data_IF_312132813810
#
_entry.id   IF_312132813810
#
_cell.length_a   1.000
_cell.length_b   1.000
_cell.length_c   1.000
_cell.angle_alpha   90.00
_cell.angle_beta   90.00
_cell.angle_gamma   90.00
#
_symmetry.space_group_name_H-M   'P 1'
#
loop_
_entity.id
_entity.type
_entity.pdbx_description
1 polymer ?
#
# COMPACT_ATOMS: atom_id res chain seq x y z
N UNK A 1 9.61 22.35 12.37
CA UNK A 1 8.63 21.61 11.25
C UNK A 1 9.36 21.16 10.24
N UNK A 2 9.71 20.26 9.86
CA UNK A 2 10.59 19.73 8.80
C UNK A 2 9.35 20.35 7.25
N UNK A 3 9.93 20.76 5.84
CA UNK A 3 9.66 21.37 5.28
C UNK A 3 10.27 20.38 4.42
N UNK A 4 9.60 19.50 3.35
CA UNK A 4 10.05 19.09 2.62
C UNK A 4 9.07 19.24 0.76
N UNK A 5 9.39 19.80 0.13
CA UNK A 5 8.83 20.02 -1.31
C UNK A 5 9.17 19.13 -2.24
N UNK A 6 8.62 18.18 -2.91
CA UNK A 6 8.48 16.96 -3.50
C UNK A 6 7.60 17.51 -5.03
N UNK A 7 8.51 18.17 -6.21
CA UNK A 7 7.95 18.47 -6.96
C UNK A 7 6.75 17.21 -7.73
N UNK A 8 5.79 18.03 -8.50
CA UNK A 8 4.60 17.14 -8.96
C UNK A 8 5.28 15.91 -10.70
N UNK A 9 6.20 16.89 -10.86
CA UNK A 9 6.93 16.06 -11.92
C UNK A 9 7.78 14.77 -11.33
N UNK A 10 7.65 14.59 -10.20
CA UNK A 10 8.49 13.06 -9.68
C UNK A 10 7.44 12.12 -9.76
N UNK A 11 6.02 12.44 -9.94
CA UNK A 11 5.12 11.48 -10.04
C UNK A 11 4.90 11.16 -11.57
N UNK A 12 4.47 9.88 -12.11
CA UNK A 12 4.10 9.48 -13.29
C UNK A 12 2.50 10.49 -13.53
N UNK A 13 2.26 11.65 -14.09
CA UNK A 13 0.80 11.75 -14.24
C UNK A 13 -0.38 11.45 -14.07
N UNK A 14 -0.25 10.29 -14.47
CA UNK A 14 -1.73 9.20 -13.93
C UNK A 14 -1.49 8.92 -13.14
N UNK A 15 -0.92 9.14 -11.89
CA UNK A 15 -1.18 8.61 -10.36
C UNK A 15 -1.24 10.24 -9.83
N UNK A 16 -0.96 10.95 -10.30
CA UNK A 16 -1.11 12.51 -9.10
C UNK A 16 -2.20 12.62 -8.35
N UNK A 17 -3.93 11.90 -9.26
CA UNK A 17 -5.06 12.72 -8.96
C UNK A 17 -5.45 11.46 -7.40
N UNK A 18 -4.50 10.34 -7.22
CA UNK A 18 -4.39 9.37 -6.49
C UNK A 18 -3.29 9.40 -5.60
N UNK A 19 -2.58 10.69 -5.12
CA UNK A 19 -1.75 10.61 -4.34
C UNK A 19 -2.62 10.88 -2.60
N UNK A 20 -3.67 11.77 -3.09
CA UNK A 20 -4.49 12.27 -1.87
C UNK A 20 -5.65 11.36 -1.80
N UNK A 21 -6.27 10.08 -2.66
CA UNK A 21 -6.90 8.96 -2.43
C UNK A 21 -7.19 8.35 -1.24
N UNK A 22 -8.27 8.51 -0.64
CA UNK A 22 -8.74 8.06 0.83
C UNK A 22 -9.79 6.98 1.02
N UNK A 23 -10.35 6.62 -0.37
CA UNK A 23 -10.95 5.59 -0.51
C UNK A 23 -10.54 4.30 -0.05
N UNK A 24 -12.00 3.71 0.40
CA UNK A 24 -11.78 2.51 1.20
C UNK A 24 -11.23 1.55 0.77
N UNK A 25 -11.20 1.28 -0.41
CA UNK A 25 -10.64 0.46 -1.69
C UNK A 25 -10.30 0.89 -2.81
N UNK A 26 -8.80 0.34 -2.90
CA UNK A 26 -7.95 0.72 -3.66
C UNK A 26 -7.79 -0.41 -4.82
N UNK A 27 -7.39 -0.10 -6.12
CA UNK A 27 -7.24 -1.25 -7.00
C UNK A 27 -6.03 -0.61 -7.66
N UNK A 28 -4.97 -0.89 -7.95
CA UNK A 28 -3.99 -0.62 -9.22
C UNK A 28 -3.40 -1.54 -9.83
N UNK A 29 -4.29 -1.86 -11.09
CA UNK A 29 -3.55 -3.03 -11.83
C UNK A 29 -3.15 -2.43 -12.95
N UNK A 30 -2.20 -3.25 -13.55
CA UNK A 30 -1.86 -2.99 -14.90
C UNK A 30 -0.14 -3.41 -15.18
N UNK A 31 -0.14 -3.90 -16.43
CA UNK A 31 1.34 -4.15 -16.79
C UNK A 31 2.73 -3.91 -16.23
N UNK A 32 3.89 -4.75 -16.26
CA UNK A 32 4.92 -4.43 -15.55
C UNK A 32 5.78 -3.03 -16.22
N UNK A 33 6.19 -1.89 -15.52
CA UNK A 33 6.64 -1.06 -15.86
C UNK A 33 5.33 0.11 -16.17
N UNK A 34 4.32 -0.01 -15.60
CA UNK A 34 3.12 0.78 -15.22
C UNK A 34 3.79 1.96 -14.15
N UNK A 35 4.65 1.80 -13.53
CA UNK A 35 5.39 2.70 -12.39
C UNK A 35 3.79 2.46 -10.86
N UNK A 36 3.24 1.72 -11.04
CA UNK A 36 2.42 0.88 -9.69
C UNK A 36 3.02 1.14 -8.37
N UNK A 37 4.29 0.13 -8.40
CA UNK A 37 4.97 -0.07 -7.34
C UNK A 37 5.76 0.96 -6.73
N UNK A 38 6.05 2.39 -7.72
CA UNK A 38 7.21 3.13 -7.42
C UNK A 38 6.36 4.49 -7.41
N UNK A 39 4.89 4.60 -7.74
CA UNK A 39 3.83 5.49 -7.14
C UNK A 39 3.34 5.06 -5.61
N UNK A 40 3.37 3.70 -5.37
CA UNK A 40 2.78 3.53 -4.44
C UNK A 40 3.74 3.39 -3.02
N UNK A 41 4.78 3.45 -3.55
CA UNK A 41 5.98 3.83 -2.72
C UNK A 41 6.03 5.04 -1.90
N UNK A 42 6.18 6.00 -3.46
CA UNK A 42 5.98 7.49 -3.15
C UNK A 42 4.86 7.73 -2.19
N UNK A 43 3.61 7.57 -2.53
CA UNK A 43 2.39 7.59 -1.66
C UNK A 43 2.66 7.20 -0.30
N UNK A 44 3.16 5.73 -0.11
CA UNK A 44 3.14 5.63 1.37
C UNK A 44 4.36 6.67 2.22
N UNK A 45 5.59 6.65 1.29
CA UNK A 45 6.45 7.80 2.23
C UNK A 45 5.93 9.20 2.41
N UNK A 46 4.67 9.70 1.49
CA UNK A 46 4.30 10.95 1.71
C UNK A 46 3.37 10.44 2.68
N UNK A 47 2.41 9.53 2.79
CA UNK A 47 1.20 9.43 4.37
C UNK A 47 2.20 9.39 5.54
N UNK A 48 3.48 8.71 5.61
CA UNK A 48 4.52 8.32 6.71
C UNK A 48 4.72 10.01 7.39
N UNK A 49 5.47 10.82 6.33
CA UNK A 49 5.99 11.71 6.75
C UNK A 49 4.74 12.97 7.03
N UNK A 50 3.41 12.71 6.51
CA UNK A 50 2.55 13.75 7.13
C UNK A 50 1.89 13.16 8.51
N UNK A 51 2.18 12.19 8.78
CA UNK A 51 2.30 11.59 10.06
C UNK A 51 0.42 11.15 10.19
N UNK A 52 0.41 10.91 11.38
CA UNK A 52 -1.44 10.39 11.67
C UNK A 52 -1.15 8.48 10.68
N UNK A 53 -0.95 8.19 10.21
CA UNK A 53 -1.26 7.01 9.30
C UNK A 53 -0.01 6.22 9.30
N UNK A 54 -0.16 4.77 9.90
CA UNK A 54 1.37 3.63 9.81
C UNK A 54 0.24 3.07 8.30
N UNK A 55 1.19 2.37 7.86
CA UNK A 55 1.12 1.33 6.80
C UNK A 55 1.35 0.02 6.97
N UNK A 56 0.84 -1.33 6.64
CA UNK A 56 1.20 -2.18 6.41
C UNK A 56 0.66 -2.51 5.44
N UNK A 57 2.49 -3.03 4.80
CA UNK A 57 2.46 -3.84 3.44
C UNK A 57 2.83 -5.42 3.59
N UNK A 58 1.74 -5.67 2.95
CA UNK A 58 1.94 -7.68 2.83
C UNK A 58 2.32 -7.83 1.05
N UNK A 59 2.77 -9.33 1.34
CA UNK A 59 2.87 -9.86 0.53
C UNK A 59 2.41 -11.21 0.66
N UNK A 60 1.91 -12.65 -0.03
CA UNK A 60 1.85 -13.49 0.09
C UNK A 60 2.94 -14.15 0.79
N UNK A 61 4.54 -13.87 -0.15
CA UNK A 61 5.31 -14.61 1.00
C UNK A 61 6.38 -13.08 1.47
N UNK A 62 6.87 -13.50 2.93
CA UNK A 62 7.43 -12.37 3.37
C UNK A 62 8.76 -12.11 3.01
N UNK A 63 9.51 -13.19 2.45
CA UNK A 63 10.62 -13.02 1.69
C UNK A 63 10.92 -11.83 0.50
N UNK A 64 10.10 -12.12 0.08
CA UNK A 64 9.73 -11.31 -1.52
C UNK A 64 9.59 -9.83 -1.25
N UNK A 65 9.33 -9.27 -0.07
CA UNK A 65 9.18 -7.93 0.48
C UNK A 65 10.23 -7.09 0.48
N UNK A 66 11.69 -7.47 0.88
CA UNK A 66 12.99 -7.56 1.30
C UNK A 66 13.26 -7.26 -0.24
N UNK A 67 13.06 -7.89 -1.49
CA UNK A 67 14.08 -7.67 -2.40
C UNK A 67 13.08 -6.82 -3.66
N UNK A 68 11.85 -5.97 -3.38
CA UNK A 68 10.78 -5.70 -4.38
C UNK A 68 10.31 -4.16 -3.70
N UNK A 69 9.07 -4.11 -2.69
CA UNK A 69 8.51 -3.65 -2.06
C UNK A 69 9.96 -2.31 -1.00
N UNK A 70 10.41 -2.93 -0.60
CA UNK A 70 11.75 -2.13 0.41
C UNK A 70 12.90 -1.56 -0.08
N UNK A 71 13.02 -1.84 -1.10
CA UNK A 71 14.08 -1.44 -2.25
C UNK A 71 13.05 -0.09 -3.04
N UNK A 72 11.56 0.07 -3.33
CA UNK A 72 11.08 0.87 -3.83
C UNK A 72 11.59 2.23 -3.02
N UNK A 73 10.85 1.59 -1.56
CA UNK A 73 10.60 2.83 -0.49
C UNK A 73 12.21 3.32 -0.30
N UNK A 74 13.15 2.50 -0.70
CA UNK A 74 14.33 2.88 0.12
C UNK A 74 14.70 4.07 -1.37
N UNK A 75 14.92 3.73 -2.51
CA UNK A 75 14.80 3.97 -3.62
C UNK A 75 14.02 5.93 -3.68
N UNK A 76 12.83 5.65 -2.99
CA UNK A 76 12.26 6.99 -2.82
C UNK A 76 12.82 7.87 -1.81
N UNK A 77 13.10 7.37 -0.87
CA UNK A 77 13.61 8.04 0.49
C UNK A 77 14.90 8.80 -0.03
N UNK A 78 16.07 8.10 -0.98
CA UNK A 78 17.42 8.79 -1.05
C UNK A 78 17.00 9.15 -2.54
N UNK A 79 16.52 9.01 -3.38
CA UNK A 79 16.07 10.14 -4.38
C UNK A 79 15.33 11.13 -4.18
N UNK A 80 14.64 11.53 -2.93
CA UNK A 80 13.88 12.68 -2.29
C UNK A 80 14.94 13.21 -1.43
N UNK A 81 16.01 12.84 -1.17
CA UNK A 81 17.47 13.48 -0.17
C UNK A 81 17.10 13.05 1.33
N UNK A 82 15.86 12.64 1.71
CA UNK A 82 15.05 12.72 2.85
C UNK A 82 15.82 11.54 4.10
N UNK A 83 16.53 10.65 3.66
CA UNK A 83 17.11 9.28 4.11
C UNK A 83 17.25 9.99 5.32
N UNK A 84 17.58 10.89 6.45
CA UNK A 84 18.33 11.50 7.71
C UNK A 84 16.68 11.39 8.38
N UNK A 85 15.47 11.35 7.96
CA UNK A 85 13.94 11.87 8.09
C UNK A 85 13.63 10.24 9.06
N UNK A 86 14.20 9.16 8.49
CA UNK A 86 14.18 7.76 8.66
C UNK A 86 14.97 6.96 9.13
N UNK A 87 14.42 5.64 9.84
CA UNK A 87 15.02 4.81 10.55
C UNK A 87 14.91 3.48 9.19
N UNK A 88 15.29 2.96 8.63
CA UNK A 88 15.30 1.33 8.08
C UNK A 88 15.55 0.21 8.82
N UNK A 89 15.15 -0.22 9.60
CA UNK A 89 15.27 -1.51 10.21
C UNK A 89 15.29 -2.58 9.26
N UNK A 90 16.51 -3.34 8.81
CA UNK A 90 16.63 -4.31 7.96
C UNK A 90 15.91 -5.55 8.34
N UNK A 91 16.38 -5.79 9.91
CA UNK A 91 15.88 -6.87 10.67
C UNK A 91 14.40 -7.47 10.65
N UNK A 92 14.02 -6.68 11.37
CA UNK A 92 12.41 -6.18 11.71
C UNK A 92 11.37 -5.78 10.86
N UNK A 93 12.07 -5.58 9.56
CA UNK A 93 11.46 -5.25 8.54
C UNK A 93 10.65 -4.06 8.79
N UNK A 94 10.64 -2.64 9.32
CA UNK A 94 10.07 -1.47 9.84
C UNK A 94 10.72 -0.29 9.20
N UNK A 95 10.09 1.02 8.34
CA UNK A 95 10.68 2.24 8.21
C UNK A 95 9.87 3.04 9.32
N UNK A 96 10.56 3.53 9.53
CA UNK A 96 9.93 4.67 10.79
C UNK A 96 10.11 5.80 10.49
N UNK A 97 9.68 6.85 10.05
CA UNK A 97 9.72 8.59 10.14
C UNK A 97 10.25 9.01 11.95
N UNK A 98 11.32 9.79 12.15
CA UNK A 98 11.87 10.28 13.22
C UNK A 98 11.00 11.00 13.21
N UNK A 99 10.59 11.91 12.42
CA UNK A 99 10.00 13.12 13.22
C UNK A 99 8.65 12.98 13.85
N UNK A 100 8.10 11.47 13.49
CA UNK A 100 6.75 11.57 14.23
C UNK A 100 6.37 10.08 14.94
N UNK A 101 6.76 9.60 14.38
CA UNK A 101 7.22 7.98 15.04
C UNK A 101 6.03 6.88 14.01
N UNK A 102 5.56 7.47 12.70
CA UNK A 102 4.35 6.53 12.68
C UNK A 102 5.92 5.64 11.13
N UNK A 103 5.12 4.47 11.07
CA UNK A 103 5.77 3.16 10.45
C UNK A 103 5.03 2.82 9.06
N UNK A 104 5.72 2.44 8.39
CA UNK A 104 5.35 1.16 7.25
C UNK A 104 6.35 0.29 7.86
N UNK A 105 5.12 -1.01 8.11
CA UNK A 105 5.66 -2.47 8.38
C UNK A 105 5.40 -3.73 7.65
N UNK A 106 6.42 -4.21 7.05
CA UNK A 106 6.26 -5.24 6.10
C UNK A 106 6.28 -6.94 6.83
N UNK A 107 5.02 -7.40 6.00
CA UNK A 107 4.52 -8.62 6.71
C UNK A 107 4.14 -9.39 5.38
N UNK A 108 4.30 -10.71 5.41
CA UNK A 108 4.35 -11.89 5.02
C UNK A 108 2.43 -12.77 5.37
N UNK A 109 1.87 -12.71 3.88
CA UNK A 109 0.91 -13.88 4.49
C UNK A 109 0.39 -15.00 4.73
N UNK A 110 2.11 -15.80 4.33
CA UNK A 110 2.43 -16.95 5.02
C UNK A 110 2.10 -17.53 6.10
N UNK A 111 2.58 -16.44 6.91
CA UNK A 111 2.68 -16.74 8.64
C UNK A 111 1.34 -16.09 9.22
N UNK A 112 0.40 -16.71 9.33
CA UNK A 112 -1.50 -16.13 10.05
C UNK A 112 -1.22 -15.44 11.10
N UNK A 113 -0.46 -16.48 11.66
CA UNK A 113 0.08 -15.95 13.62
C UNK A 113 0.79 -14.89 13.73
N UNK A 114 2.02 -15.16 13.08
CA UNK A 114 2.47 -13.88 13.42
C UNK A 114 1.98 -12.41 12.53
N UNK A 115 1.07 -12.59 11.63
CA UNK A 115 0.01 -11.74 11.21
C UNK A 115 -0.27 -10.97 12.10
N UNK A 116 -1.50 -11.99 13.09
CA UNK A 116 -2.16 -11.59 14.45
C UNK A 116 -1.19 -10.87 15.25
N UNK A 117 -0.16 -10.66 14.99
CA UNK A 117 1.14 -10.16 15.98
C UNK A 117 1.43 -8.53 16.44
N UNK A 118 1.41 -8.51 14.90
CA UNK A 118 2.11 -7.25 14.33
C UNK A 118 1.11 -6.05 15.17
N UNK A 119 2.19 -5.06 15.37
CA UNK A 119 1.45 -3.71 15.54
C UNK A 119 2.20 -2.51 15.10
N UNK A 120 2.10 -1.79 14.95
CA UNK A 120 3.09 -0.30 14.71
C UNK A 120 3.21 0.05 16.20
N UNK A 121 5.09 0.25 16.35
CA UNK A 121 4.59 0.91 17.40
C UNK A 121 3.85 2.28 18.50
N UNK A 122 3.08 3.03 17.08
CA UNK A 122 2.59 3.95 17.55
C UNK A 122 1.03 4.40 17.02
N UNK A 123 0.14 3.88 17.66
CA UNK A 123 -1.14 3.90 16.94
C UNK A 123 -1.96 2.69 16.30
N UNK A 124 -2.29 2.58 15.14
CA UNK A 124 -2.89 1.39 14.25
C UNK A 124 -2.89 1.18 13.40
N UNK A 125 -2.81 0.23 12.71
CA UNK A 125 -2.84 0.16 10.78
C UNK A 125 -3.87 1.21 10.17
N UNK A 126 -3.74 2.18 9.70
CA UNK A 126 -4.95 2.85 8.81
C UNK A 126 -5.27 2.63 7.33
N UNK A 127 -3.55 2.24 7.17
CA UNK A 127 -3.54 1.65 5.62
C UNK A 127 -3.16 0.24 5.37
N UNK A 128 -3.73 -0.42 5.07
CA UNK A 128 -3.19 -1.53 3.96
C UNK A 128 -2.71 -1.61 2.57
N UNK A 129 -1.51 -2.47 2.61
CA UNK A 129 -0.93 -2.69 1.15
C UNK A 129 -1.16 -4.28 0.72
N UNK A 130 -1.63 -4.60 -0.19
CA UNK A 130 -1.41 -5.80 -0.61
C UNK A 130 -0.52 -5.56 -1.71
N UNK A 131 0.86 -6.13 -2.33
CA UNK A 131 1.41 -5.95 -2.95
C UNK A 131 1.49 -7.64 -3.86
N UNK A 132 0.97 -7.70 -5.42
CA UNK A 132 0.95 -8.56 -6.29
C UNK A 132 -0.32 -9.84 -5.40
N UNK A 133 -0.96 -8.60 -5.60
CA UNK A 133 -2.36 -9.41 -4.98
C UNK A 133 -3.28 -10.92 -5.49
N UNK A 134 -2.23 -11.02 -6.42
CA UNK A 134 -3.02 -12.44 -7.35
C UNK A 134 -2.24 -13.58 -7.10
N UNK A 135 -1.29 -13.17 -6.26
CA UNK A 135 -0.48 -15.19 -5.00
C UNK A 135 -1.52 -14.58 -3.90
N UNK A 136 -2.71 -13.79 -3.66
CA UNK A 136 -3.03 -13.98 -2.35
C UNK A 136 -4.29 -14.74 -2.37
N UNK A 137 -4.87 -14.81 -1.16
CA UNK A 137 -6.57 -15.84 -1.32
C UNK A 137 -7.36 -14.99 -0.78
N UNK A 138 -8.73 -14.91 -1.37
CA UNK A 138 -9.79 -13.90 -0.50
C UNK A 138 -9.63 -14.23 0.97
N UNK A 139 -9.22 -14.86 1.55
CA UNK A 139 -9.47 -14.82 3.14
C UNK A 139 -8.42 -14.17 4.14
N UNK A 140 -7.32 -14.10 3.37
CA UNK A 140 -6.17 -13.60 3.55
C UNK A 140 -6.72 -12.14 3.07
N UNK A 141 -6.91 -11.77 2.48
CA UNK A 141 -7.61 -10.43 2.07
C UNK A 141 -8.50 -9.62 3.22
N UNK A 142 -9.62 -10.81 3.62
CA UNK A 142 -11.05 -10.35 4.21
C UNK A 142 -10.02 -10.67 5.75
N UNK A 143 -8.84 -11.24 6.26
CA UNK A 143 -8.57 -11.37 7.36
C UNK A 143 -7.96 -9.36 7.68
N UNK A 144 -7.28 -9.16 6.36
CA UNK A 144 -6.47 -7.91 6.69
C UNK A 144 -7.35 -6.54 6.96
N UNK A 145 -8.58 -6.84 6.13
CA UNK A 145 -9.99 -6.15 6.04
C UNK A 145 -10.60 -6.18 8.03
N UNK A 146 -10.75 -7.67 8.23
CA UNK A 146 -10.78 -7.17 10.16
C UNK A 146 -9.92 -6.67 10.49
N UNK A 147 -8.78 -6.86 10.24
CA UNK A 147 -7.24 -6.10 11.30
C UNK A 147 -7.38 -4.59 11.17
N UNK A 148 -8.31 -4.02 10.12
CA UNK A 148 -8.34 -2.30 9.94
C UNK A 148 -9.57 -2.16 11.04
N UNK A 149 -10.08 -3.03 12.02
CA UNK A 149 -11.15 -2.29 12.97
C UNK A 149 -10.35 -2.11 13.91
N UNK A 150 -10.54 -1.06 14.62
CA UNK A 150 -10.05 -0.59 15.92
C UNK A 150 -9.55 0.90 15.74
N UNK A 151 -9.08 1.72 16.77
CA UNK A 151 -8.69 3.13 16.61
C UNK A 151 -9.86 3.46 16.42
N UNK A 152 -9.66 4.74 16.54
CA UNK A 152 -10.93 6.09 16.44
C UNK A 152 -11.99 5.62 15.15
N UNK A 153 -12.65 6.33 15.03
CA UNK A 153 -14.14 5.79 13.87
C UNK A 153 -13.45 7.23 12.86
N UNK A 154 -13.14 8.44 13.25
CA UNK A 154 -12.79 9.14 12.52
C UNK A 154 -11.55 8.84 11.50
N UNK A 155 -10.93 8.52 11.61
CA UNK A 155 -9.56 7.83 10.59
C UNK A 155 -9.83 7.15 9.78
N UNK A 156 -9.77 7.54 8.69
CA UNK A 156 -10.34 6.82 7.68
C UNK A 156 -8.78 5.80 7.32
N UNK A 157 -9.54 4.74 6.60
CA UNK A 157 -8.60 3.45 6.34
C UNK A 157 -8.57 2.98 5.15
N UNK A 158 -7.70 2.49 4.82
CA UNK A 158 -7.39 2.39 3.46
C UNK A 158 -7.21 0.67 3.51
N UNK A 159 -7.62 0.39 2.19
CA UNK A 159 -7.01 -1.04 1.86
C UNK A 159 -6.87 -0.82 0.16
N UNK A 160 -5.30 -1.23 -0.20
CA UNK A 160 -4.87 -1.41 -1.51
C UNK A 160 -4.24 -2.32 -1.95
N UNK A 161 -4.73 -2.84 -3.19
CA UNK A 161 -4.38 -3.94 -3.85
C UNK A 161 -3.66 -3.53 -5.11
N UNK A 162 -2.19 -4.21 -5.40
CA UNK A 162 -2.06 -4.25 -6.75
C UNK A 162 -1.53 -5.62 -7.40
N UNK A 163 -1.62 -5.25 -8.61
CA UNK A 163 -1.14 -6.47 -9.51
C UNK A 163 -1.12 -6.55 -10.83
N UNK A 164 -0.13 -7.40 -11.79
CA UNK A 164 -0.77 -7.28 -12.84
C UNK A 164 -2.06 -7.55 -13.86
N UNK A 165 -2.43 -7.63 -14.70
CA UNK A 165 -3.25 -8.40 -15.55
C UNK A 165 -3.76 -9.62 -15.23
N UNK A 166 -4.96 -10.02 -14.82
CA UNK A 166 -4.95 -10.85 -14.22
C UNK A 166 -6.82 -11.91 -15.47
N UNK A 167 -6.58 -12.95 -15.56
CA UNK A 167 -7.76 -13.59 -16.21
C UNK A 167 -9.45 -13.65 -15.78
N UNK A 168 -10.15 -13.37 -16.04
CA UNK A 168 -11.83 -13.25 -15.56
C UNK A 168 -12.30 -14.50 -14.66
N UNK A 169 -11.49 -15.52 -14.77
CA UNK A 169 -11.76 -16.55 -13.65
C UNK A 169 -10.95 -16.18 -11.84
N UNK A 170 -10.36 -15.15 -12.15
CA UNK A 170 -9.48 -14.72 -11.11
C UNK A 170 -10.52 -14.31 -9.98
N UNK A 171 -10.11 -14.60 -8.90
CA UNK A 171 -11.05 -14.09 -7.56
C UNK A 171 -11.31 -12.57 -7.48
N UNK A 172 -9.92 -11.58 -8.08
CA UNK A 172 -9.81 -10.67 -7.47
C UNK A 172 -10.94 -10.12 -8.94
N UNK A 173 -10.71 -10.73 -10.01
CA UNK A 173 -11.64 -10.34 -10.88
C UNK A 173 -13.62 -10.25 -10.79
N UNK A 174 -13.46 -11.28 -10.06
CA UNK A 174 -14.80 -11.79 -9.50
C UNK A 174 -15.78 -10.99 -8.41
N UNK A 175 -14.44 -10.45 -7.24
CA UNK A 175 -15.00 -10.19 -6.75
C UNK A 175 -15.13 -8.57 -6.70
N UNK A 176 -14.28 -8.07 -7.12
CA UNK A 176 -14.15 -6.72 -7.42
C UNK A 176 -14.25 -5.87 -9.12
N UNK A 177 -14.47 -6.53 -9.95
CA UNK A 177 -14.60 -5.65 -11.00
C UNK A 177 -15.56 -6.43 -11.79
N UNK A 178 -16.18 -7.73 -11.96
CA UNK A 178 -17.62 -8.29 -12.39
C UNK A 178 -18.70 -7.37 -11.78
N UNK A 179 -18.79 -7.57 -10.40
CA UNK A 179 -20.04 -7.01 -9.91
C UNK A 179 -20.41 -5.70 -10.18
N UNK A 180 -19.26 -4.56 -10.94
CA UNK A 180 -19.35 -3.39 -11.75
C UNK A 180 -19.43 -3.08 -12.93
N UNK A 181 -19.84 -4.75 -13.60
CA UNK A 181 -19.69 -4.76 -14.74
C UNK A 181 -18.85 -4.63 -15.91
N UNK A 182 -17.47 -4.40 -15.00
CA UNK A 182 -16.36 -4.39 -15.88
C UNK A 182 -15.64 -5.50 -16.96
N UNK A 183 -15.93 -4.56 -18.21
CA UNK A 183 -15.00 -5.87 -19.29
C UNK A 183 -13.52 -5.69 -19.61
N UNK A 184 -13.44 -6.74 -19.91
CA UNK A 184 -11.51 -6.93 -19.84
C UNK A 184 -10.95 -5.89 -20.99
N UNK A 185 -11.92 -5.49 -21.91
CA UNK A 185 -11.69 -4.65 -23.16
C UNK A 185 -11.52 -3.33 -22.96
N UNK A 186 -12.19 -3.04 -21.69
CA UNK A 186 -11.73 -1.37 -21.34
C UNK A 186 -10.46 -1.04 -20.82
N UNK A 187 -9.90 -0.02 -21.54
CA UNK A 187 -8.66 0.47 -20.98
C UNK A 187 -8.28 1.39 -19.86
N UNK A 188 -9.82 2.17 -19.46
CA UNK A 188 -9.57 2.99 -18.74
C UNK A 188 -10.67 3.02 -18.09
N UNK A 189 -11.17 3.49 -16.70
CA UNK A 189 -11.86 2.92 -15.46
C UNK A 189 -11.87 4.20 -14.95
N UNK A 190 -12.80 5.02 -15.05
CA UNK A 190 -13.29 6.30 -14.04
C UNK A 190 -15.04 5.10 -12.75
N UNK A 191 -14.75 4.61 -12.07
CA UNK A 191 -15.02 4.07 -10.97
C UNK A 191 -15.88 5.06 -10.06
N UNK A 192 -17.14 5.44 -10.20
CA UNK A 192 -17.47 6.32 -8.80
C UNK A 192 -17.44 5.35 -7.98
N UNK A 193 -17.13 5.95 -6.74
CA UNK A 193 -17.23 4.97 -5.57
C UNK A 193 -17.66 3.71 -5.31
N UNK A 194 -16.47 3.17 -5.02
CA UNK A 194 -16.95 2.17 -4.25
C UNK A 194 -16.97 2.04 -2.26
N UNK A 195 -17.67 3.00 -2.86
CA UNK A 195 -18.29 2.73 -0.99
C UNK A 195 -19.10 1.71 -0.57
#
# INVERSE_FOLDING_TARGET
MINVNVPKSTFNEVYVPHIENTSRKQIYYGGSSSGKSVFLAQRDVIRLMRGGRNVLVCRQVAKTLRGSVVQEIRKVISKWGISDLFDINKTDGTVTCSANGYQIVFAGLDDVEKLKSITPARGVFTDVRIDEATETTRDSIKQLEKRQRGGSEETEKTLTLSFNPIYQGHHLYTDYFAPLGWRTDQTEYNTPDLS
#
